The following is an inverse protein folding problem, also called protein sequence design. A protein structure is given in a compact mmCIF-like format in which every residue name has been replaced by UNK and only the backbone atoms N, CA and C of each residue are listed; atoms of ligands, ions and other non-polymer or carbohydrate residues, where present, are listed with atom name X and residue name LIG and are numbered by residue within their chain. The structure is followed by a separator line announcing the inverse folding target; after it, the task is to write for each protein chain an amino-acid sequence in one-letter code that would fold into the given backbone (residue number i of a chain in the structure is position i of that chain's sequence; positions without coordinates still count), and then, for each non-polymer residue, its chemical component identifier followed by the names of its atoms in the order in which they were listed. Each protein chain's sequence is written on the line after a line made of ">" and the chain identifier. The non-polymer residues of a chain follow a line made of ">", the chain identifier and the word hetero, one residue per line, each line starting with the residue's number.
data_IF_940312796940
#
_entry.id   IF_940312796940
#
_cell.length_a   1.000
_cell.length_b   1.000
_cell.length_c   1.000
_cell.angle_alpha   90.00
_cell.angle_beta   90.00
_cell.angle_gamma   90.00
#
_symmetry.space_group_name_H-M   'P 1'
#
loop_
_entity.id
_entity.type
_entity.pdbx_description
1 polymer ?
#
# COMPACT_ATOMS: atom_id res chain seq x y z
N UNK A 1 8.80 -1.86 22.45
CA UNK A 1 7.58 -2.24 21.91
C UNK A 1 7.22 -2.17 20.62
N UNK A 2 7.14 -3.46 19.33
CA UNK A 2 7.47 -3.22 18.30
C UNK A 2 5.54 -2.72 17.63
N UNK A 3 5.31 -1.38 17.00
CA UNK A 3 4.07 -1.06 16.63
C UNK A 3 4.03 -1.45 15.20
N UNK A 4 2.73 -2.12 15.01
CA UNK A 4 2.50 -2.79 13.69
C UNK A 4 1.96 -1.42 12.86
N UNK A 5 1.52 -0.91 13.16
CA UNK A 5 0.81 -0.08 12.54
C UNK A 5 1.49 0.77 12.12
N UNK A 6 2.70 1.63 12.78
CA UNK A 6 3.62 2.49 12.48
C UNK A 6 4.48 1.78 11.14
N UNK A 7 4.83 0.47 11.01
CA UNK A 7 5.75 -0.07 10.04
C UNK A 7 4.90 -0.14 8.87
N UNK A 8 3.22 -0.28 8.86
CA UNK A 8 2.53 -0.76 8.02
C UNK A 8 2.01 1.11 7.55
N UNK A 9 2.43 1.93 7.86
CA UNK A 9 1.94 2.90 7.60
C UNK A 9 2.70 3.55 7.02
N UNK A 10 4.15 3.36 7.39
CA UNK A 10 5.62 3.36 6.37
C UNK A 10 5.86 2.75 4.89
N UNK A 11 4.94 1.33 4.86
CA UNK A 11 5.13 1.12 3.50
C UNK A 11 3.50 1.55 2.94
N UNK A 12 2.21 2.43 3.73
CA UNK A 12 1.23 2.59 2.66
C UNK A 12 2.18 4.48 2.23
N UNK A 13 3.10 4.92 3.23
CA UNK A 13 3.95 5.71 2.58
C UNK A 13 4.86 5.69 1.53
N UNK A 14 4.93 4.92 1.19
CA UNK A 14 5.91 4.77 0.28
C UNK A 14 4.94 4.59 -1.32
N UNK A 15 3.65 3.49 -1.02
CA UNK A 15 2.54 3.30 -1.82
C UNK A 15 1.81 4.81 -2.35
N UNK A 16 2.36 5.75 -1.43
CA UNK A 16 1.85 7.39 -1.53
C UNK A 16 2.07 8.03 -2.57
N UNK A 17 3.31 7.94 -1.79
CA UNK A 17 4.72 8.59 -2.99
C UNK A 17 4.95 8.31 -4.75
N UNK A 18 4.11 7.08 -4.47
CA UNK A 18 4.71 6.34 -5.60
C UNK A 18 3.08 6.15 -6.64
N UNK A 19 2.45 6.52 -6.23
CA UNK A 19 1.02 6.42 -6.82
C UNK A 19 0.69 6.46 -8.16
N UNK A 20 1.21 7.65 -8.34
CA UNK A 20 0.87 7.25 -10.28
C UNK A 20 1.92 5.90 -11.12
N UNK A 21 2.67 5.47 -10.47
CA UNK A 21 3.49 4.31 -11.22
C UNK A 21 2.74 3.11 -10.83
N UNK A 22 2.37 3.19 -9.52
CA UNK A 22 1.76 2.30 -9.04
C UNK A 22 0.30 1.70 -9.28
N UNK A 23 -0.38 2.56 -10.53
CA UNK A 23 -1.39 2.84 -10.73
C UNK A 23 -2.46 3.07 -9.49
N UNK A 24 -2.40 3.68 -8.44
CA UNK A 24 -3.13 3.36 -7.42
C UNK A 24 -3.85 5.12 -7.31
N UNK A 25 -4.91 5.36 -6.80
CA UNK A 25 -5.38 6.59 -6.36
C UNK A 25 -5.30 6.89 -5.05
N UNK A 26 -5.24 7.96 -4.47
CA UNK A 26 -5.17 8.73 -2.88
C UNK A 26 -6.07 9.76 -2.74
N UNK A 27 -6.82 9.86 -2.20
CA UNK A 27 -8.49 10.23 -1.29
C UNK A 27 -7.98 10.80 -0.28
N UNK A 28 -8.10 12.20 0.04
CA UNK A 28 -8.32 12.61 1.50
C UNK A 28 -9.92 12.55 1.45
N UNK A 29 -10.30 12.27 3.03
CA UNK A 29 -11.93 12.40 2.94
C UNK A 29 -11.85 13.25 4.05
N UNK A 30 -12.80 14.62 4.20
CA UNK A 30 -13.44 15.19 5.01
C UNK A 30 -13.44 15.22 6.38
N UNK A 31 -13.27 13.92 6.85
CA UNK A 31 -12.75 13.65 8.15
C UNK A 31 -10.88 13.78 8.65
N UNK A 32 -10.00 13.95 7.21
CA UNK A 32 -8.77 13.78 7.31
C UNK A 32 -8.19 12.48 7.03
N UNK A 33 -9.19 11.28 6.91
CA UNK A 33 -8.40 10.22 6.86
C UNK A 33 -8.03 10.18 4.95
N UNK A 34 -7.11 9.14 4.88
CA UNK A 34 -6.09 9.29 3.86
C UNK A 34 -6.72 7.56 3.18
N UNK A 35 -7.52 7.91 2.17
CA UNK A 35 -7.77 6.19 1.54
C UNK A 35 -7.07 6.10 0.04
N UNK A 36 -6.73 4.97 -0.09
CA UNK A 36 -5.46 4.46 -1.19
C UNK A 36 -6.72 3.35 -2.13
N UNK A 37 -7.10 3.68 -2.88
CA UNK A 37 -7.94 3.12 -3.68
C UNK A 37 -6.64 2.16 -4.75
N UNK A 38 -6.56 0.67 -4.45
CA UNK A 38 -5.49 0.10 -5.01
C UNK A 38 -6.24 -0.84 -6.47
N UNK A 39 -7.50 -0.75 -6.65
CA UNK A 39 -7.63 -1.80 -7.45
C UNK A 39 -9.21 -1.36 -8.00
N UNK A 40 -10.30 -0.46 -7.44
CA UNK A 40 -11.74 -0.72 -7.54
C UNK A 40 -11.75 0.83 -8.50
N UNK A 41 -11.40 1.93 -8.46
CA UNK A 41 -11.76 2.79 -9.24
C UNK A 41 -10.59 3.25 -10.59
N UNK A 42 -9.48 2.55 -10.20
CA UNK A 42 -7.72 2.12 -11.12
C UNK A 42 -7.48 0.98 -10.86
N UNK A 43 -6.78 0.78 -12.14
CA UNK A 43 -6.18 -0.50 -12.63
C UNK A 43 -5.23 -1.44 -11.58
N UNK A 44 -4.78 -0.41 -10.35
CA UNK A 44 -3.48 -0.78 -9.54
C UNK A 44 -2.66 -1.56 -9.96
N UNK A 45 -1.36 -2.15 -9.88
CA UNK A 45 -0.53 -2.88 -10.44
C UNK A 45 0.02 -4.23 -9.78
N UNK A 46 0.76 -5.07 -10.21
CA UNK A 46 1.55 -6.22 -9.69
C UNK A 46 2.24 -5.22 -8.00
N UNK A 47 2.77 -4.46 -8.26
CA UNK A 47 3.74 -4.09 -7.17
C UNK A 47 2.75 -3.23 -6.20
N UNK A 48 1.82 -2.78 -6.35
CA UNK A 48 0.77 -2.21 -5.48
C UNK A 48 0.34 -3.39 -4.44
N UNK A 49 -0.24 -4.61 -4.97
CA UNK A 49 -0.70 -5.61 -4.39
C UNK A 49 0.21 -6.49 -3.82
N UNK A 50 2.42 -6.54 -4.37
CA UNK A 50 2.70 -6.76 -3.51
C UNK A 50 3.23 -6.50 -1.98
N UNK A 51 3.24 -4.95 -2.25
CA UNK A 51 3.46 -3.85 -0.89
C UNK A 51 1.64 -4.07 0.13
N UNK A 52 0.53 -3.93 -0.82
CA UNK A 52 -0.52 -4.44 -0.14
C UNK A 52 -0.56 -5.26 0.61
N UNK A 53 0.35 -6.84 0.28
CA UNK A 53 0.30 -7.47 1.37
C UNK A 53 1.10 -7.61 2.36
N UNK A 54 2.44 -7.06 1.78
CA UNK A 54 3.05 -6.25 3.19
C UNK A 54 2.95 -5.59 4.30
N UNK A 55 1.81 -4.39 3.71
CA UNK A 55 0.89 -3.89 4.57
C UNK A 55 0.14 -4.66 5.78
N UNK A 56 -0.55 -5.60 4.96
CA UNK A 56 -1.53 -6.52 5.75
C UNK A 56 -0.63 -7.68 6.73
N UNK A 57 0.91 -7.68 6.38
CA UNK A 57 1.71 -8.45 7.07
C UNK A 57 1.94 -7.49 8.51
N UNK A 58 1.76 -5.88 8.80
CA UNK A 58 2.59 -5.36 9.44
C UNK A 58 3.38 -4.83 9.44
N UNK A 59 3.75 -4.68 7.87
CA UNK A 59 5.53 -3.97 7.65
C UNK A 59 6.25 -4.96 8.36
N UNK A 60 6.58 -6.22 8.83
CA UNK A 60 7.34 -7.05 8.82
C UNK A 60 7.33 -8.15 7.94
N UNK A 61 6.44 -9.02 7.06
CA UNK A 61 6.53 -9.61 6.08
C UNK A 61 6.85 -9.38 4.85
N UNK A 62 7.82 -9.86 4.18
CA UNK A 62 8.55 -10.06 2.97
C UNK A 62 7.38 -10.48 2.09
N UNK A 63 7.13 -10.00 0.81
CA UNK A 63 6.59 -10.92 -0.20
C UNK A 63 7.57 -10.31 -1.43
N UNK A 64 7.94 -11.49 -2.19
CA UNK A 64 8.29 -11.48 -3.26
C UNK A 64 7.76 -11.86 -4.79
N UNK A 65 7.59 -11.57 -5.81
CA UNK A 65 6.75 -12.82 -7.13
C UNK A 65 8.44 -13.63 -7.38
N UNK A 66 7.86 -14.73 -7.67
CA UNK A 66 8.31 -16.27 -8.10
C UNK A 66 7.70 -16.39 -9.77
N UNK A 67 8.85 -16.96 -10.58
CA UNK A 67 8.80 -17.24 -11.07
C UNK A 67 7.87 -19.21 -11.71
N UNK A 68 7.39 -19.62 -12.09
CA UNK A 68 6.62 -20.85 -12.22
C UNK A 68 7.38 -21.96 -12.84
#
# INVERSE_FOLDING_TARGET
>A
MISLNELSAAVVDRMVVRAEPLGVAVHRLDGGALVVDAGVGVPGSFEAGRLFAEVCLGGLGEVTFCDL
#
